data_IF_323165958486
#
_entry.id   IF_323165958486
#
_cell.length_a   1.000
_cell.length_b   1.000
_cell.length_c   1.000
_cell.angle_alpha   90.00
_cell.angle_beta   90.00
_cell.angle_gamma   90.00
#
_symmetry.space_group_name_H-M   'P 1'
#
loop_
_entity.id
_entity.type
_entity.pdbx_description
1 polymer ?
#
# COMPACT_ATOMS: atom_id res chain seq x y z
N UNK A 1 19.52 -60.70 65.64
CA UNK A 1 19.88 -59.74 64.42
C UNK A 1 18.86 -60.73 63.20
N UNK A 2 18.20 -60.24 62.75
CA UNK A 2 17.76 -60.71 61.76
C UNK A 2 16.89 -59.64 60.94
N UNK A 3 17.43 -59.21 59.73
CA UNK A 3 16.60 -58.49 59.08
C UNK A 3 15.27 -57.43 58.54
N UNK A 4 14.57 -56.55 59.17
CA UNK A 4 13.38 -56.15 58.05
C UNK A 4 13.83 -55.67 56.90
N UNK A 5 13.18 -55.86 56.02
CA UNK A 5 13.31 -55.58 54.41
C UNK A 5 12.07 -54.80 54.50
N UNK A 6 12.23 -53.17 54.01
CA UNK A 6 11.73 -52.27 53.58
C UNK A 6 10.98 -52.70 52.12
N UNK A 7 9.86 -53.11 51.62
CA UNK A 7 9.19 -52.51 50.28
C UNK A 7 8.77 -51.28 50.29
N UNK A 8 9.62 -50.69 49.20
CA UNK A 8 9.35 -49.22 48.62
C UNK A 8 9.13 -49.37 47.06
N UNK A 9 7.75 -48.76 47.11
CA UNK A 9 7.02 -48.65 45.98
C UNK A 9 7.89 -47.60 44.85
N UNK A 10 8.42 -48.17 44.00
CA UNK A 10 8.97 -47.29 43.23
C UNK A 10 7.72 -47.19 41.95
N UNK A 11 7.41 -45.45 41.73
CA UNK A 11 6.56 -45.17 40.82
C UNK A 11 7.53 -44.73 39.53
N UNK A 12 7.54 -46.00 38.50
CA UNK A 12 7.80 -45.58 37.32
C UNK A 12 6.65 -44.41 36.51
N UNK A 13 7.73 -43.17 36.30
CA UNK A 13 7.44 -41.98 35.47
C UNK A 13 7.48 -42.58 34.11
N UNK A 14 6.48 -43.20 33.18
CA UNK A 14 6.58 -43.29 31.89
C UNK A 14 6.36 -41.95 31.25
N UNK A 15 7.57 -41.11 31.04
CA UNK A 15 7.86 -40.66 29.98
C UNK A 15 7.36 -40.79 28.50
N UNK A 16 6.04 -40.92 28.27
CA UNK A 16 5.46 -40.66 27.30
C UNK A 16 6.04 -39.19 26.03
N UNK A 17 6.80 -40.25 25.54
CA UNK A 17 7.48 -39.15 23.89
C UNK A 17 6.06 -38.99 22.96
N UNK A 18 5.47 -37.98 23.05
CA UNK A 18 4.46 -37.43 22.04
C UNK A 18 5.33 -37.56 20.78
N UNK A 19 5.62 -38.22 19.66
CA UNK A 19 6.33 -37.47 18.59
C UNK A 19 5.79 -36.03 18.22
N UNK A 20 6.48 -35.20 17.84
CA UNK A 20 6.00 -34.03 17.53
C UNK A 20 5.27 -34.20 16.04
N UNK A 21 4.28 -33.83 15.66
CA UNK A 21 3.73 -33.69 14.49
C UNK A 21 4.18 -32.56 13.60
N UNK A 22 5.33 -33.17 12.91
CA UNK A 22 5.67 -31.77 11.33
C UNK A 22 4.51 -31.19 11.22
N UNK A 23 4.57 -29.62 11.65
CA UNK A 23 3.80 -28.54 11.37
C UNK A 23 3.90 -29.13 9.66
N UNK A 24 3.31 -29.48 8.86
CA UNK A 24 3.14 -29.33 7.55
C UNK A 24 3.14 -27.96 7.29
N UNK A 25 4.37 -27.45 6.51
CA UNK A 25 4.83 -25.73 5.99
C UNK A 25 3.47 -26.07 4.85
N UNK A 26 2.62 -24.81 4.69
CA UNK A 26 1.75 -24.96 3.56
C UNK A 26 3.14 -24.65 2.66
N UNK A 27 2.47 -25.73 1.81
CA UNK A 27 3.18 -25.59 0.30
C UNK A 27 3.22 -24.22 -0.13
N UNK A 28 3.87 -23.28 -0.65
CA UNK A 28 3.03 -22.02 -1.97
C UNK A 28 2.47 -22.50 -3.28
N UNK A 29 1.22 -22.17 -3.41
CA UNK A 29 0.29 -22.44 -4.71
C UNK A 29 0.79 -22.28 -6.12
N UNK A 30 0.92 -23.14 -6.79
CA UNK A 30 1.03 -22.69 -7.79
C UNK A 30 0.76 -21.00 -8.46
N UNK A 31 1.64 -20.61 -9.16
CA UNK A 31 1.72 -19.02 -9.34
C UNK A 31 -0.08 -18.99 -10.29
N UNK A 32 -0.75 -18.09 -10.40
CA UNK A 32 -1.86 -17.62 -11.24
C UNK A 32 -1.45 -16.71 -11.47
N UNK A 33 -1.56 -16.89 -12.97
CA UNK A 33 -1.12 -15.05 -14.25
C UNK A 33 -2.86 -14.72 -14.07
N UNK A 34 -3.13 -13.30 -13.53
CA UNK A 34 -4.16 -12.50 -13.82
C UNK A 34 -4.40 -12.35 -15.56
N UNK A 35 -5.65 -12.50 -15.41
CA UNK A 35 -6.36 -11.91 -17.04
C UNK A 35 -6.31 -10.13 -17.11
N UNK A 36 -5.76 -9.54 -17.66
CA UNK A 36 -5.30 -8.36 -17.48
C UNK A 36 -7.12 -7.70 -18.04
N UNK A 37 -7.70 -6.66 -17.27
CA UNK A 37 -9.11 -5.88 -17.22
C UNK A 37 -8.95 -5.77 -19.02
N UNK A 38 -8.05 -4.94 -19.67
CA UNK A 38 -8.47 -4.56 -20.78
C UNK A 38 -8.24 -5.74 -21.97
N UNK A 39 -8.08 -7.18 -21.38
CA UNK A 39 -8.62 -8.19 -22.31
C UNK A 39 -10.08 -9.02 -22.33
N UNK A 40 -10.83 -7.61 -21.10
CA UNK A 40 -12.29 -8.26 -20.65
C UNK A 40 -12.87 -7.29 -20.66
N UNK A 41 -14.34 -7.52 -21.69
CA UNK A 41 -15.25 -6.99 -21.65
C UNK A 41 -16.42 -7.39 -21.24
N UNK A 42 -17.09 -6.39 -20.76
CA UNK A 42 -18.23 -6.59 -19.59
C UNK A 42 -19.36 -6.36 -19.88
N UNK A 43 -20.20 -7.69 -20.75
CA UNK A 43 -21.63 -6.72 -21.64
C UNK A 43 -22.79 -7.66 -20.51
N UNK A 44 -23.04 -7.16 -19.14
CA UNK A 44 -24.51 -7.87 -18.56
C UNK A 44 -25.13 -6.74 -18.15
N UNK A 45 -26.27 -6.91 -17.11
CA UNK A 45 -27.56 -6.16 -17.03
C UNK A 45 -27.16 -5.43 -15.39
N UNK A 46 -25.99 -6.18 -15.14
CA UNK A 46 -25.14 -5.55 -13.12
C UNK A 46 -24.26 -4.48 -13.26
N UNK A 47 -23.05 -5.46 -13.73
CA UNK A 47 -21.61 -4.46 -13.87
C UNK A 47 -21.70 -3.44 -14.86
N UNK A 48 -22.04 -3.78 -16.34
CA UNK A 48 -22.00 -2.68 -17.12
C UNK A 48 -22.84 -1.21 -16.93
N UNK A 49 -23.85 -1.30 -16.08
CA UNK A 49 -24.30 0.09 -16.06
C UNK A 49 -23.47 0.92 -14.81
N UNK A 50 -22.87 0.22 -14.14
CA UNK A 50 -21.90 0.67 -12.88
C UNK A 50 -21.22 0.93 -13.10
N UNK A 51 -20.31 0.50 -14.51
CA UNK A 51 -18.80 0.70 -15.15
C UNK A 51 -19.01 2.25 -16.31
N UNK A 52 -20.44 2.43 -16.75
CA UNK A 52 -21.12 3.39 -17.71
C UNK A 52 -20.95 4.59 -16.52
N UNK A 53 -22.10 4.42 -15.30
CA UNK A 53 -21.69 5.86 -14.77
C UNK A 53 -20.77 5.82 -14.23
N UNK A 54 -19.76 5.24 -13.51
CA UNK A 54 -18.36 5.66 -13.43
C UNK A 54 -17.60 6.24 -13.99
N UNK A 55 -17.85 5.91 -15.59
CA UNK A 55 -17.74 6.83 -16.81
C UNK A 55 -18.06 7.95 -16.88
N UNK A 56 -19.29 8.24 -16.96
CA UNK A 56 -20.01 9.62 -17.79
C UNK A 56 -20.12 10.30 -15.98
N UNK A 57 -20.24 9.67 -14.71
CA UNK A 57 -20.79 10.43 -13.95
C UNK A 57 -19.74 10.72 -12.83
N UNK A 58 -18.92 9.64 -11.95
CA UNK A 58 -18.35 9.73 -10.83
C UNK A 58 -17.02 10.35 -11.15
N UNK A 59 -16.61 10.28 -12.54
CA UNK A 59 -14.86 10.72 -12.23
C UNK A 59 -14.58 12.03 -12.77
N UNK A 60 -16.17 12.56 -13.47
CA UNK A 60 -16.58 14.18 -13.82
C UNK A 60 -16.61 14.84 -12.59
N UNK A 61 -17.55 14.09 -11.58
CA UNK A 61 -17.87 14.28 -10.00
C UNK A 61 -16.86 14.69 -9.09
N UNK A 62 -15.76 13.40 -9.42
CA UNK A 62 -14.45 13.77 -8.62
C UNK A 62 -13.63 14.33 -8.41
N UNK A 63 -12.99 14.81 -9.93
CA UNK A 63 -12.78 16.10 -10.73
C UNK A 63 -13.11 17.34 -10.51
N UNK A 64 -14.16 17.48 -10.20
CA UNK A 64 -15.32 19.05 -10.08
C UNK A 64 -14.82 19.07 -8.32
N UNK A 65 -14.82 18.00 -7.73
CA UNK A 65 -14.46 18.13 -6.07
C UNK A 65 -13.32 18.36 -5.88
N UNK A 66 -12.16 18.03 -6.45
CA UNK A 66 -10.50 18.18 -6.51
C UNK A 66 -10.62 19.70 -6.82
N UNK A 67 -11.10 20.15 -7.76
CA UNK A 67 -11.19 21.86 -8.15
C UNK A 67 -11.72 22.43 -7.34
N UNK A 68 -13.04 21.98 -6.67
CA UNK A 68 -14.04 23.27 -6.01
C UNK A 68 -13.11 23.36 -4.20
N UNK A 69 -12.35 21.95 -3.73
CA UNK A 69 -12.07 21.92 -2.62
C UNK A 69 -10.28 22.31 -2.76
N UNK A 70 -10.09 22.61 -3.67
CA UNK A 70 -8.81 23.23 -3.93
C UNK A 70 -7.32 22.45 -4.15
N UNK A 71 -7.69 21.09 -4.24
CA UNK A 71 -6.44 20.26 -4.42
C UNK A 71 -5.83 20.16 -5.37
N UNK A 72 -6.31 20.51 -6.83
CA UNK A 72 -5.52 20.95 -8.08
C UNK A 72 -4.93 22.20 -8.18
N UNK A 73 -5.42 23.54 -7.04
CA UNK A 73 -4.93 24.52 -6.73
C UNK A 73 -3.23 24.47 -6.02
N UNK A 74 -3.33 23.35 -5.20
CA UNK A 74 -2.30 23.12 -4.55
C UNK A 74 -1.00 22.72 -5.34
N UNK A 75 -1.29 22.06 -6.44
CA UNK A 75 -0.13 21.85 -7.44
C UNK A 75 0.18 23.12 -8.21
N UNK A 76 -0.82 24.04 -8.17
CA UNK A 76 -0.72 25.34 -9.06
C UNK A 76 0.31 26.18 -8.21
N UNK A 77 0.12 26.15 -6.62
CA UNK A 77 0.78 27.00 -6.03
C UNK A 77 2.25 26.05 -5.53
N UNK A 78 2.12 25.12 -5.40
CA UNK A 78 3.87 24.19 -4.93
C UNK A 78 4.50 24.47 -6.56
N UNK A 79 3.82 24.33 -7.84
CA UNK A 79 4.87 24.93 -9.23
C UNK A 79 5.20 26.26 -8.87
N UNK A 80 4.97 26.94 -8.29
CA UNK A 80 5.01 28.51 -8.11
C UNK A 80 4.34 29.39 -9.45
N UNK A 81 3.62 28.57 -9.84
CA UNK A 81 2.92 29.31 -11.21
C UNK A 81 1.75 30.68 -11.01
N UNK A 82 1.41 30.16 -9.34
CA UNK A 82 0.79 31.06 -9.22
C UNK A 82 0.56 31.49 -7.32
N UNK A 83 0.17 32.86 -6.37
CA UNK A 83 0.57 32.77 -5.62
C UNK A 83 -0.29 32.08 -4.55
N UNK A 84 -0.18 31.47 -3.59
CA UNK A 84 -1.50 30.81 -3.05
C UNK A 84 -1.17 30.28 -1.80
N UNK A 85 -2.06 29.20 -0.86
CA UNK A 85 -1.80 28.79 0.59
C UNK A 85 -2.36 27.24 0.04
N UNK A 86 -1.60 26.54 0.87
CA UNK A 86 -2.24 24.99 0.88
C UNK A 86 -3.19 24.85 0.92
N UNK A 87 -4.38 24.06 0.59
CA UNK A 87 -5.70 23.62 1.17
C UNK A 87 -5.99 22.17 1.58
N UNK A 88 -6.80 22.32 2.71
CA UNK A 88 -7.37 20.85 2.81
C UNK A 88 -6.34 19.92 3.75
N UNK A 89 -6.18 18.88 3.48
CA UNK A 89 -5.51 17.47 4.40
C UNK A 89 -4.37 17.89 3.59
N UNK A 90 -3.28 17.25 4.87
CA UNK A 90 -1.80 16.66 4.48
C UNK A 90 -1.80 15.45 3.61
N UNK A 91 -2.25 14.66 2.91
CA UNK A 91 -2.62 13.78 2.38
C UNK A 91 -3.53 14.03 1.14
N UNK A 92 -4.43 15.00 1.01
CA UNK A 92 -5.60 15.34 0.05
C UNK A 92 -4.25 15.05 -1.42
N UNK A 93 -3.30 15.50 -1.77
CA UNK A 93 -2.63 14.80 -3.18
C UNK A 93 -2.79 14.17 -3.47
N UNK A 94 -3.32 12.69 -2.63
CA UNK A 94 -3.84 11.25 -2.94
C UNK A 94 -5.16 11.49 -4.19
N UNK A 95 -5.87 12.57 -3.41
CA UNK A 95 -7.19 12.14 -4.44
C UNK A 95 -6.86 13.04 -5.59
N UNK A 96 -6.46 13.31 -5.72
CA UNK A 96 -6.11 14.01 -7.06
C UNK A 96 -5.31 12.32 -7.77
N UNK A 97 -4.43 11.63 -7.15
CA UNK A 97 -4.03 10.73 -7.99
C UNK A 97 -5.08 9.51 -8.47
N UNK A 98 -5.43 8.92 -7.15
CA UNK A 98 -6.60 8.12 -7.31
C UNK A 98 -8.01 8.50 -8.35
N UNK A 99 -8.25 9.82 -8.56
CA UNK A 99 -9.14 10.41 -9.71
C UNK A 99 -8.48 9.86 -10.80
N UNK A 100 -7.24 10.05 -11.08
CA UNK A 100 -6.39 9.87 -12.13
C UNK A 100 -6.17 8.10 -12.80
N UNK A 101 -6.17 7.87 -11.63
CA UNK A 101 -5.98 5.84 -11.68
C UNK A 101 -7.79 5.79 -12.01
N UNK A 102 -8.76 5.83 -11.42
CA UNK A 102 -9.73 5.63 -11.94
C UNK A 102 -10.14 6.30 -13.79
N UNK A 103 -9.81 7.56 -14.03
CA UNK A 103 -9.74 7.84 -15.46
C UNK A 103 -8.86 7.15 -16.42
N UNK A 104 -7.67 6.83 -15.97
CA UNK A 104 -6.59 5.40 -16.25
C UNK A 104 -7.56 4.23 -16.60
N UNK A 105 -8.49 3.66 -15.72
CA UNK A 105 -8.75 2.01 -16.31
C UNK A 105 -9.79 2.56 -17.49
N UNK A 106 -10.52 3.49 -16.79
CA UNK A 106 -12.01 4.37 -18.19
C UNK A 106 -11.34 4.31 -19.33
N UNK A 107 -10.31 4.93 -19.38
CA UNK A 107 -10.03 5.20 -20.78
C UNK A 107 -9.11 3.73 -21.09
N UNK A 108 -8.66 2.84 -20.43
CA UNK A 108 -7.98 1.58 -20.98
C UNK A 108 -9.63 0.78 -21.65
N UNK A 109 -10.80 0.83 -20.99
CA UNK A 109 -12.15 0.19 -21.86
C UNK A 109 -12.54 1.17 -22.59
N UNK A 110 -12.43 2.53 -22.66
CA UNK A 110 -13.36 3.50 -23.65
C UNK A 110 -12.64 4.27 -23.83
N UNK A 111 -12.06 4.84 -25.75
CA UNK A 111 -11.08 5.91 -25.59
C UNK A 111 -12.13 7.53 -25.13
N UNK A 112 -11.39 8.60 -24.69
CA UNK A 112 -12.20 9.39 -25.03
C UNK A 112 -11.24 11.21 -24.76
N UNK A 113 -10.81 11.48 -26.11
CA UNK A 113 -10.16 12.69 -25.93
C UNK A 113 -10.16 13.47 -24.87
N UNK A 114 -11.63 13.73 -24.55
CA UNK A 114 -11.45 15.17 -23.79
C UNK A 114 -11.45 15.29 -22.33
N UNK A 115 -11.47 13.63 -21.59
CA UNK A 115 -11.03 13.44 -20.79
C UNK A 115 -9.77 13.21 -20.21
N UNK A 116 -9.01 12.34 -21.17
CA UNK A 116 -7.35 12.28 -21.55
C UNK A 116 -7.02 13.27 -21.48
N UNK A 117 -7.54 14.34 -22.22
CA UNK A 117 -6.71 15.97 -22.60
C UNK A 117 -7.14 16.45 -20.80
N UNK A 118 -8.03 16.31 -20.35
CA UNK A 118 -8.13 17.07 -18.77
C UNK A 118 -6.80 16.55 -17.68
N UNK A 119 -6.84 14.66 -18.56
CA UNK A 119 -5.84 13.75 -16.99
C UNK A 119 -4.41 14.85 -17.28
N UNK A 120 -4.36 14.86 -19.08
CA UNK A 120 -3.08 15.27 -19.55
C UNK A 120 -2.73 16.59 -18.42
N UNK A 121 -3.63 17.59 -18.90
CA UNK A 121 -3.27 18.81 -18.38
C UNK A 121 -3.28 18.87 -16.48
N UNK A 122 -3.73 17.68 -16.14
CA UNK A 122 -3.57 17.86 -14.46
C UNK A 122 -2.15 17.42 -14.12
N UNK A 123 -1.87 15.99 -15.02
CA UNK A 123 -0.68 15.49 -14.96
C UNK A 123 0.39 16.71 -15.32
N UNK A 124 0.23 17.80 -16.25
CA UNK A 124 1.17 18.38 -16.30
C UNK A 124 1.77 19.33 -14.86
N UNK A 125 0.42 19.58 -14.37
CA UNK A 125 0.49 20.72 -13.10
C UNK A 125 1.33 19.47 -11.97
N UNK A 126 0.94 18.50 -11.70
CA UNK A 126 1.81 17.42 -10.89
C UNK A 126 3.13 17.54 -11.28
N UNK A 127 3.36 17.42 -12.59
CA UNK A 127 4.88 17.22 -12.90
C UNK A 127 5.54 18.18 -13.07
N UNK A 128 4.88 19.80 -12.93
CA UNK A 128 5.87 21.24 -12.73
C UNK A 128 5.61 21.28 -10.95
N UNK A 129 5.07 21.15 -10.10
CA UNK A 129 5.21 20.80 -8.65
C UNK A 129 6.19 19.86 -7.92
N UNK A 130 6.52 19.15 -8.92
CA UNK A 130 7.62 17.94 -8.14
C UNK A 130 9.19 19.01 -8.08
N UNK A 131 9.82 18.76 -7.22
CA UNK A 131 11.09 19.64 -7.17
C UNK A 131 12.13 18.43 -7.68
N UNK A 132 13.29 19.52 -7.79
CA UNK A 132 14.48 19.16 -8.75
C UNK A 132 15.21 17.72 -8.03
N UNK A 133 15.41 17.31 -6.81
CA UNK A 133 15.54 16.47 -6.19
C UNK A 133 14.40 15.19 -6.17
N UNK A 134 13.47 14.95 -6.72
CA UNK A 134 12.01 14.40 -6.90
C UNK A 134 11.29 14.38 -6.66
N UNK A 135 11.15 15.37 -4.90
CA UNK A 135 10.45 15.12 -4.05
C UNK A 135 9.03 15.72 -4.59
N UNK A 136 8.02 15.30 -4.05
CA UNK A 136 6.45 15.31 -4.85
C UNK A 136 5.36 15.20 -3.07
N UNK A 137 5.05 16.56 -2.56
CA UNK A 137 4.17 16.82 -1.74
C UNK A 137 3.78 18.36 -1.54
N UNK A 138 2.84 18.47 -1.89
CA UNK A 138 1.93 20.12 -2.02
C UNK A 138 2.28 20.56 -0.79
N UNK A 139 1.79 19.52 0.53
CA UNK A 139 2.07 20.49 1.89
C UNK A 139 3.10 20.76 2.48
N UNK A 140 4.09 19.73 1.99
CA UNK A 140 5.48 19.92 2.52
C UNK A 140 5.89 20.86 1.86
N UNK A 141 5.79 21.07 0.79
CA UNK A 141 6.62 21.91 -0.49
C UNK A 141 5.98 23.48 -0.28
N UNK A 142 4.93 23.32 0.61
CA UNK A 142 3.75 25.12 0.84
C UNK A 142 4.62 25.40 2.45
N UNK A 143 3.98 24.37 2.84
CA UNK A 143 4.00 24.72 4.65
C UNK A 143 4.97 24.88 5.30
N UNK A 144 5.57 23.31 5.34
CA UNK A 144 6.65 23.07 6.24
C UNK A 144 7.61 22.15 5.32
N UNK A 145 8.38 22.85 4.64
CA UNK A 145 9.65 22.73 4.06
C UNK A 145 10.83 21.77 4.68
N UNK A 146 11.16 22.27 5.60
CA UNK A 146 11.71 22.04 6.87
C UNK A 146 11.67 20.74 6.97
N UNK A 147 10.19 20.05 7.06
CA UNK A 147 9.77 19.18 7.86
C UNK A 147 9.49 18.01 7.18
N UNK A 148 10.02 17.69 5.55
CA UNK A 148 9.86 16.79 4.85
C UNK A 148 10.53 15.05 5.83
N UNK A 149 9.82 14.26 5.66
CA UNK A 149 10.19 12.95 6.00
C UNK A 149 10.02 12.98 8.09
N UNK A 150 9.59 14.59 8.59
CA UNK A 150 10.10 14.29 9.85
C UNK A 150 8.90 13.61 10.99
N UNK A 151 7.52 13.94 10.40
CA UNK A 151 6.28 13.17 11.05
C UNK A 151 5.66 12.04 9.81
N UNK A 152 6.85 10.78 10.04
CA UNK A 152 6.43 9.74 9.34
C UNK A 152 5.03 9.33 9.55
N UNK A 153 4.49 8.97 10.67
CA UNK A 153 3.51 8.92 11.92
C UNK A 153 2.46 9.10 11.17
N UNK A 154 2.45 10.65 10.79
CA UNK A 154 0.85 10.97 10.75
C UNK A 154 1.25 12.15 9.05
N UNK A 155 2.25 12.07 8.91
CA UNK A 155 2.29 13.18 7.34
C UNK A 155 1.96 12.22 6.32
N UNK A 156 1.88 11.35 6.31
CA UNK A 156 1.55 10.70 5.12
C UNK A 156 2.32 11.11 3.50
N UNK A 157 3.55 11.79 3.42
CA UNK A 157 4.18 11.74 2.19
C UNK A 157 4.71 10.01 1.68
N UNK A 158 4.82 9.49 2.05
CA UNK A 158 5.34 7.89 1.60
C UNK A 158 3.70 7.27 1.23
N UNK A 159 2.43 7.58 1.98
CA UNK A 159 1.31 7.76 1.52
C UNK A 159 1.02 8.07 0.09
N UNK A 160 1.46 9.62 -0.21
CA UNK A 160 1.19 10.15 -1.22
C UNK A 160 1.87 9.69 -2.04
N UNK A 161 2.92 9.04 -2.10
CA UNK A 161 3.57 8.39 -2.86
C UNK A 161 3.41 7.23 -3.54
N UNK A 162 2.31 6.23 -2.64
CA UNK A 162 2.26 5.05 -3.49
C UNK A 162 0.90 5.23 -4.34
N UNK A 163 0.05 6.12 -3.86
CA UNK A 163 -1.06 6.45 -4.89
C UNK A 163 -0.77 7.08 -6.41
N UNK A 164 0.44 8.26 -5.37
CA UNK A 164 0.89 8.20 -7.11
C UNK A 164 1.71 7.47 -8.11
N UNK A 165 1.82 6.44 -7.69
CA UNK A 165 2.83 5.48 -8.63
C UNK A 165 1.60 4.46 -8.64
N UNK A 166 0.54 4.28 -7.98
CA UNK A 166 -0.44 3.93 -8.33
C UNK A 166 -0.97 4.01 -9.98
N UNK A 167 -1.48 5.52 -9.72
CA UNK A 167 -2.29 6.04 -10.92
C UNK A 167 -1.11 6.32 -12.00
N UNK A 168 0.46 6.56 -12.03
CA UNK A 168 1.05 6.74 -12.52
C UNK A 168 1.05 4.84 -13.52
N UNK A 169 1.35 3.80 -12.97
CA UNK A 169 1.45 2.91 -13.63
C UNK A 169 0.05 2.73 -14.28
N UNK A 170 -1.02 2.77 -13.91
CA UNK A 170 -2.68 2.63 -14.51
C UNK A 170 -2.45 3.58 -16.23
N UNK A 171 -2.04 5.11 -15.37
CA UNK A 171 -2.14 5.81 -16.58
C UNK A 171 -1.20 5.75 -17.55
N UNK A 172 -0.12 5.10 -17.44
CA UNK A 172 1.09 4.72 -18.33
C UNK A 172 0.38 3.07 -19.25
N UNK A 173 0.00 2.18 -18.27
CA UNK A 173 -0.83 1.08 -18.77
C UNK A 173 -1.77 1.38 -20.19
N UNK A 174 -2.57 1.94 -19.47
CA UNK A 174 -3.75 2.74 -20.27
C UNK A 174 -3.81 3.33 -21.03
N UNK A 175 -3.00 4.34 -21.37
CA UNK A 175 -2.33 5.31 -22.49
C UNK A 175 -1.39 4.96 -23.32
N UNK A 176 -0.17 4.38 -22.69
CA UNK A 176 1.05 4.25 -23.11
C UNK A 176 1.67 5.60 -22.85
N UNK A 177 1.02 6.85 -22.37
CA UNK A 177 1.79 8.23 -22.13
C UNK A 177 3.05 8.03 -20.77
N UNK A 178 3.98 8.72 -20.73
CA UNK A 178 5.12 8.50 -19.45
C UNK A 178 5.33 9.45 -18.65
N UNK A 179 4.66 10.87 -18.80
CA UNK A 179 4.73 11.78 -18.14
C UNK A 179 4.45 11.49 -16.26
N UNK A 180 3.29 11.12 -16.44
CA UNK A 180 3.20 10.66 -14.71
C UNK A 180 4.16 9.59 -14.57
N UNK A 181 4.43 8.54 -15.11
CA UNK A 181 5.62 7.50 -14.45
C UNK A 181 6.64 7.68 -14.54
N UNK A 182 6.80 9.26 -15.38
CA UNK A 182 8.68 9.26 -14.87
C UNK A 182 8.45 10.05 -13.83
N UNK A 183 7.40 10.99 -13.43
CA UNK A 183 7.51 11.78 -12.24
C UNK A 183 7.35 11.05 -11.09
N UNK A 184 6.44 9.44 -11.15
CA UNK A 184 6.68 8.90 -10.12
C UNK A 184 8.08 7.93 -9.93
N UNK A 185 8.54 7.56 -11.26
CA UNK A 185 10.58 7.05 -10.92
C UNK A 185 11.07 7.70 -10.06
N UNK A 186 11.18 9.44 -10.59
CA UNK A 186 12.03 10.71 -9.58
C UNK A 186 12.02 10.50 -8.14
N UNK A 187 10.17 10.63 -7.91
CA UNK A 187 9.86 10.35 -6.46
C UNK A 187 10.31 9.41 -5.82
N UNK A 188 10.10 7.77 -6.64
CA UNK A 188 10.58 6.74 -5.52
C UNK A 188 12.17 6.70 -5.56
N UNK A 189 12.91 7.42 -6.71
CA UNK A 189 14.31 7.35 -6.58
C UNK A 189 15.02 8.27 -5.81
N UNK A 190 14.28 9.51 -5.54
CA UNK A 190 14.17 10.48 -3.80
C UNK A 190 13.60 9.44 -2.63
N UNK A 191 12.47 8.78 -2.64
CA UNK A 191 12.84 7.85 -1.76
C UNK A 191 13.77 7.00 -1.57
N UNK A 192 14.12 5.79 -2.09
CA UNK A 192 15.14 5.41 -2.37
C UNK A 192 16.56 5.97 -1.85
N UNK A 193 16.70 7.41 -2.23
CA UNK A 193 18.15 8.09 -1.64
C UNK A 193 17.77 8.13 -0.08
N UNK A 194 16.74 8.28 0.62
CA UNK A 194 16.41 8.50 1.90
C UNK A 194 16.29 6.97 2.52
N UNK A 195 15.56 6.72 2.05
CA UNK A 195 15.12 5.18 3.16
C UNK A 195 16.04 3.76 2.70
N UNK A 196 16.42 2.97 3.75
CA UNK A 196 16.84 1.91 3.62
C UNK A 196 17.97 0.92 4.60
N UNK A 197 18.52 -0.08 4.29
CA UNK A 197 19.32 -0.74 5.58
C UNK A 197 20.17 -0.06 6.04
N UNK A 198 21.13 0.68 5.01
CA UNK A 198 22.11 1.75 5.20
C UNK A 198 22.20 3.57 5.35
N UNK A 199 20.45 3.42 5.84
CA UNK A 199 20.22 5.09 5.13
C UNK A 199 19.10 5.03 6.61
N UNK A 200 18.21 5.88 6.30
CA UNK A 200 17.10 5.89 7.86
C UNK A 200 16.21 5.01 7.59
N UNK A 201 16.66 4.63 8.45
CA UNK A 201 15.30 3.32 9.25
C UNK A 201 14.06 3.78 9.84
N UNK A 202 13.10 3.81 8.74
CA UNK A 202 10.94 4.34 9.03
C UNK A 202 10.35 3.72 7.94
N UNK A 203 9.53 3.49 8.70
CA UNK A 203 7.97 3.43 7.50
C UNK A 203 6.96 3.72 7.82
N UNK A 204 6.07 3.85 6.84
CA UNK A 204 5.29 5.00 6.72
C UNK A 204 3.95 4.71 7.68
N UNK A 205 4.05 5.40 8.41
CA UNK A 205 2.12 5.27 9.82
C UNK A 205 0.90 4.85 8.85
N UNK A 206 1.19 5.35 7.54
CA UNK A 206 -0.41 4.34 6.56
C UNK A 206 0.30 3.53 5.56
N UNK A 207 0.17 2.19 5.10
CA UNK A 207 0.78 1.27 4.67
C UNK A 207 -0.01 1.77 2.96
N UNK A 208 0.95 1.71 2.12
CA UNK A 208 0.44 2.03 0.74
C UNK A 208 1.40 2.29 -0.40
N UNK A 209 2.64 2.36 0.05
CA UNK A 209 3.74 2.36 -0.69
C UNK A 209 4.23 1.37 -0.77
N UNK A 210 4.11 0.18 -0.45
CA UNK A 210 4.93 -0.92 -0.59
C UNK A 210 3.96 -1.87 -1.28
N UNK A 211 3.01 -1.72 -1.45
CA UNK A 211 2.00 -2.37 -2.81
C UNK A 211 2.35 -1.61 -4.12
N UNK A 212 2.41 -0.27 -3.76
CA UNK A 212 2.92 0.57 -4.94
C UNK A 212 4.36 0.56 -5.71
N UNK A 213 5.08 0.02 -5.05
CA UNK A 213 6.43 -0.38 -5.15
C UNK A 213 7.01 -1.30 -5.89
N UNK A 214 6.12 -1.98 -5.77
CA UNK A 214 6.23 -3.78 -6.60
C UNK A 214 5.70 -3.62 -8.04
N UNK A 215 4.47 -2.87 -7.79
CA UNK A 215 3.57 -2.48 -9.10
C UNK A 215 4.34 -1.30 -9.74
N UNK A 216 5.56 -0.63 -9.29
CA UNK A 216 6.26 0.35 -10.05
C UNK A 216 7.31 -0.35 -10.41
N UNK A 217 7.67 -1.68 -9.76
CA UNK A 217 9.24 -2.60 -10.08
C UNK A 217 8.19 -3.34 -11.33
N UNK A 218 6.99 -3.87 -11.48
CA UNK A 218 6.68 -4.66 -12.77
C UNK A 218 6.74 -3.79 -13.95
N UNK A 219 6.58 -2.30 -13.43
CA UNK A 219 6.37 -1.97 -14.91
C UNK A 219 7.40 -1.22 -15.31
N UNK A 220 8.52 -1.03 -14.89
CA UNK A 220 9.80 -0.42 -15.12
C UNK A 220 10.96 -1.50 -14.92
N UNK A 221 10.96 -2.75 -14.62
CA UNK A 221 11.95 -3.70 -14.53
C UNK A 221 12.97 -3.07 -13.24
N UNK A 222 13.00 -2.17 -13.09
CA UNK A 222 14.00 -1.23 -11.66
C UNK A 222 13.61 -2.42 -10.51
N UNK A 223 15.10 -3.13 -10.28
CA UNK A 223 14.87 -3.96 -8.71
C UNK A 223 15.16 -3.17 -7.31
N UNK A 224 15.67 -2.13 -8.05
CA UNK A 224 15.83 -0.89 -6.94
C UNK A 224 14.01 -0.54 -5.50
N UNK A 225 12.88 -0.61 -6.70
CA UNK A 225 11.79 -0.70 -6.06
C UNK A 225 11.58 -1.70 -5.18
N UNK A 226 11.69 -2.75 -6.05
CA UNK A 226 11.49 -4.01 -5.63
C UNK A 226 12.43 -4.29 -4.02
N UNK A 227 13.25 -3.55 -3.99
CA UNK A 227 14.28 -3.95 -2.21
C UNK A 227 13.79 -3.11 -2.04
N UNK A 228 13.27 -1.79 -1.86
CA UNK A 228 12.90 -1.07 -1.42
C UNK A 228 11.73 -1.04 -0.63
N UNK A 229 10.54 -1.71 -1.70
CA UNK A 229 9.69 -2.33 -1.19
C UNK A 229 9.54 -3.62 -0.52
N UNK A 230 10.15 -4.16 -0.33
CA UNK A 230 10.71 -5.09 0.92
C UNK A 230 11.70 -4.81 1.55
N UNK A 231 12.05 -3.52 2.05
CA UNK A 231 12.82 -2.81 3.20
C UNK A 231 11.69 -2.45 3.82
N UNK A 232 10.53 -1.98 3.19
CA UNK A 232 9.36 -1.05 4.10
C UNK A 232 8.80 -2.48 4.85
N UNK A 233 8.53 -3.29 4.10
CA UNK A 233 7.77 -4.76 4.77
C UNK A 233 8.36 -4.97 6.01
N UNK A 234 9.89 -5.35 5.81
CA UNK A 234 10.97 -6.19 6.11
C UNK A 234 11.01 -5.12 7.67
N UNK A 235 11.44 -3.42 7.42
CA UNK A 235 11.68 -2.66 8.57
C UNK A 235 10.07 -2.60 9.31
N UNK A 236 8.82 -3.12 9.07
CA UNK A 236 7.52 -2.55 10.26
C UNK A 236 7.91 -3.67 10.87
N UNK A 237 7.78 -2.96 12.23
CA UNK A 237 7.15 -3.68 13.78
C UNK A 237 8.96 -3.98 14.53
N UNK A 238 9.67 -3.24 13.96
CA UNK A 238 11.08 -3.80 14.03
C UNK A 238 11.38 -2.07 14.81
N UNK A 239 12.02 -2.47 16.46
CA UNK A 239 11.86 -1.18 17.31
C UNK A 239 13.35 -0.42 16.78
N UNK A 240 14.45 -1.22 16.23
CA UNK A 240 15.93 -0.65 15.95
C UNK A 240 15.40 0.58 14.93
N UNK A 241 16.47 1.75 15.88
CA UNK A 241 16.46 3.10 15.51
C UNK A 241 15.11 3.62 14.84
N UNK A 242 14.10 3.29 15.35
CA UNK A 242 12.59 4.23 15.35
C UNK A 242 11.44 4.06 16.55
N UNK A 243 10.76 4.60 16.57
CA UNK A 243 9.66 4.14 17.89
C UNK A 243 8.56 3.73 16.97
N UNK A 244 7.91 2.73 16.88
CA UNK A 244 6.73 1.85 17.12
C UNK A 244 5.36 2.66 17.09
N UNK A 245 4.44 2.71 16.11
CA UNK A 245 3.12 3.14 15.88
C UNK A 245 2.32 2.16 16.24
N UNK A 246 2.67 1.02 16.88
CA UNK A 246 1.46 -0.31 17.62
C UNK A 246 0.58 -0.42 16.59
N UNK A 247 -0.35 -1.02 17.16
CA UNK A 247 -1.46 -1.97 16.34
C UNK A 247 -2.27 -1.00 14.94
N UNK A 248 -2.35 0.02 15.54
CA UNK A 248 -3.01 1.00 14.45
C UNK A 248 -2.84 1.12 13.17
N UNK A 249 -1.20 0.69 13.47
CA UNK A 249 -0.24 1.07 11.63
C UNK A 249 0.15 -0.27 11.35
N UNK A 250 -0.41 -1.39 12.22
CA UNK A 250 0.14 -2.65 12.35
C UNK A 250 1.65 -2.71 12.05
N UNK A 251 2.32 -1.95 12.99
CA UNK A 251 3.50 -1.86 13.47
C UNK A 251 4.04 -2.54 14.99
N UNK A 252 3.27 -3.13 15.94
CA UNK A 252 3.13 -3.80 16.66
C UNK A 252 4.31 -5.06 17.00
N UNK A 253 4.55 -5.68 15.84
CA UNK A 253 5.64 -6.92 16.17
C UNK A 253 5.75 -6.70 14.26
N UNK A 254 6.98 -7.31 13.97
CA UNK A 254 7.20 -8.04 12.75
C UNK A 254 6.23 -8.43 11.93
N UNK A 255 6.46 -8.11 10.82
CA UNK A 255 4.87 -8.27 9.92
C UNK A 255 5.03 -9.97 9.82
N UNK A 256 6.14 -10.56 9.92
CA UNK A 256 6.29 -12.15 9.47
C UNK A 256 5.68 -12.67 10.98
N UNK A 257 5.22 -12.32 12.09
CA UNK A 257 5.12 -12.44 13.37
C UNK A 257 3.79 -12.27 14.09
N UNK A 258 3.31 -11.17 12.89
CA UNK A 258 1.74 -11.42 13.04
C UNK A 258 0.47 -12.21 12.66
N UNK A 259 -0.47 -12.45 13.36
CA UNK A 259 -1.08 -13.53 13.21
C UNK A 259 -2.73 -13.13 13.31
N UNK A 260 -3.10 -11.48 13.65
CA UNK A 260 -4.45 -11.14 13.73
C UNK A 260 -4.41 -9.81 13.20
N UNK A 261 -5.72 -9.25 12.33
CA UNK A 261 -5.79 -8.10 11.78
C UNK A 261 -6.36 -7.64 12.77
N UNK A 262 -5.46 -5.98 13.42
CA UNK A 262 -5.60 -5.51 14.26
C UNK A 262 -5.92 -3.65 13.43
N UNK A 263 -6.05 -2.95 14.38
CA UNK A 263 -5.93 -1.26 14.28
C UNK A 263 -6.57 -0.66 12.84
N UNK A 264 -6.03 -0.29 12.29
CA UNK A 264 -6.92 0.66 11.42
C UNK A 264 -7.29 -0.39 10.15
N UNK A 265 -8.74 -0.62 9.37
CA UNK A 265 -8.93 -1.57 8.73
C UNK A 265 -8.26 -1.09 7.27
N UNK A 266 -8.25 0.07 6.70
CA UNK A 266 -7.33 0.60 5.11
C UNK A 266 -5.88 0.05 4.96
N UNK A 267 -5.32 0.42 6.54
CA UNK A 267 -3.35 0.12 6.65
C UNK A 267 -3.45 -0.94 6.52
N UNK A 268 -4.22 -1.72 7.32
CA UNK A 268 -4.29 -3.49 7.44
C UNK A 268 -4.04 -3.92 6.20
N UNK A 269 -4.94 -3.37 5.07
CA UNK A 269 -5.38 -4.33 4.06
C UNK A 269 -4.38 -3.43 2.95
N UNK A 270 -4.17 -2.67 3.14
CA UNK A 270 -3.11 -2.08 2.12
C UNK A 270 -1.65 -2.40 2.59
N UNK A 271 -0.77 -2.79 3.50
CA UNK A 271 0.01 -4.01 3.98
C UNK A 271 0.10 -5.29 3.65
N UNK A 272 -1.03 -5.91 3.86
CA UNK A 272 -1.15 -7.41 3.22
C UNK A 272 -1.35 -7.07 1.99
N UNK A 273 -2.09 -6.42 0.88
CA UNK A 273 -1.94 -6.76 0.13
C UNK A 273 0.01 -6.35 -0.38
N UNK A 274 0.85 -5.48 -0.29
CA UNK A 274 2.04 -5.17 -0.32
C UNK A 274 2.69 -6.53 0.40
N UNK A 275 2.72 -6.85 1.30
CA UNK A 275 2.91 -7.97 1.93
C UNK A 275 2.91 -9.78 0.83
N UNK A 276 1.16 -9.21 0.18
CA UNK A 276 1.06 -10.76 -0.58
C UNK A 276 1.67 -10.56 -2.45
N UNK A 277 2.08 -9.77 -2.30
CA UNK A 277 3.07 -9.47 -3.75
C UNK A 277 4.15 -9.52 -3.57
N UNK A 278 4.97 -9.57 -2.71
CA UNK A 278 5.89 -9.71 -2.17
C UNK A 278 6.66 -11.48 -1.90
N UNK A 279 5.48 -11.53 -1.61
CA UNK A 279 5.30 -13.28 -0.74
C UNK A 279 5.86 -13.83 -2.46
N UNK A 280 4.48 -13.36 -3.42
CA UNK A 280 4.45 -14.07 -4.64
C UNK A 280 5.85 -13.75 -5.62
N UNK A 281 6.81 -12.71 -5.35
CA UNK A 281 7.71 -12.51 -6.31
C UNK A 281 8.72 -13.44 -5.44
N UNK A 282 9.08 -13.09 -4.41
CA UNK A 282 10.47 -13.48 -3.75
C UNK A 282 10.01 -15.09 -3.36
N UNK A 283 8.83 -15.93 -2.75
CA UNK A 283 8.68 -17.09 -2.64
C UNK A 283 8.89 -17.62 -1.35
N UNK A 284 9.02 -16.41 -0.07
CA UNK A 284 8.88 -16.14 1.08
C UNK A 284 7.60 -16.76 2.15
N UNK A 285 7.74 -18.23 2.23
CA UNK A 285 6.89 -19.02 2.85
C UNK A 285 6.47 -18.25 4.44
N UNK A 286 7.46 -17.64 5.40
CA UNK A 286 6.95 -17.21 6.39
C UNK A 286 5.87 -15.88 6.15
N UNK A 287 5.92 -15.08 5.34
CA UNK A 287 5.29 -14.00 4.95
C UNK A 287 3.65 -14.15 4.35
N UNK A 288 4.08 -15.40 3.77
CA UNK A 288 2.61 -16.70 3.44
C UNK A 288 2.06 -16.87 4.12
N UNK A 289 2.71 -17.65 5.00
CA UNK A 289 2.26 -18.27 6.38
C UNK A 289 1.08 -17.01 7.29
N UNK A 290 2.04 -15.42 7.65
CA UNK A 290 1.50 -14.72 7.99
C UNK A 290 0.21 -14.35 7.74
N UNK A 291 0.41 -13.88 6.54
CA UNK A 291 -1.07 -13.79 5.69
C UNK A 291 -2.14 -14.70 5.32
N UNK A 292 -1.94 -15.95 5.77
CA UNK A 292 -3.04 -16.75 5.62
C UNK A 292 -3.83 -17.17 7.19
N UNK A 293 -2.32 -17.12 8.64
CA UNK A 293 -3.08 -16.71 9.74
C UNK A 293 -4.25 -15.32 9.47
N UNK A 294 -3.68 -14.44 9.50
CA UNK A 294 -4.30 -13.25 9.25
C UNK A 294 -5.70 -13.10 8.41
N UNK A 295 -5.04 -13.67 7.10
CA UNK A 295 -6.62 -14.16 6.61
C UNK A 295 -8.11 -14.78 7.33
N UNK A 296 -7.39 -16.03 7.76
CA UNK A 296 -8.59 -16.70 8.78
C UNK A 296 -9.10 -15.92 9.95
N UNK A 297 -8.06 -15.31 10.57
CA UNK A 297 -8.61 -13.73 11.24
C UNK A 297 -9.39 -12.94 10.97
N UNK A 298 -9.47 -12.53 9.95
CA UNK A 298 -10.00 -11.42 9.06
C UNK A 298 -11.75 -12.36 8.80
N UNK A 299 -11.54 -13.59 7.91
CA UNK A 299 -12.72 -13.86 7.32
C UNK A 299 -13.74 -14.71 8.38
N UNK A 300 -13.12 -15.03 9.25
CA UNK A 300 -13.85 -16.65 10.48
C UNK A 300 -14.26 -15.60 11.85
N UNK A 301 -14.08 -14.51 11.76
CA UNK A 301 -13.90 -13.65 13.15
C UNK A 301 -14.42 -12.17 12.98
N UNK A 302 -13.79 -11.56 11.91
CA UNK A 302 -13.96 -10.02 12.03
C UNK A 302 -14.22 -9.42 10.80
N UNK A 303 -14.64 -9.97 10.15
CA UNK A 303 -15.45 -9.57 8.63
C UNK A 303 -17.24 -10.09 9.05
N UNK A 304 -17.68 -8.63 8.57
CA UNK A 304 -19.52 -8.57 8.50
C UNK A 304 -20.00 -9.20 7.14
N UNK A 305 -21.45 -9.71 7.50
CA UNK A 305 -21.92 -10.22 6.76
C UNK A 305 -21.53 -10.07 4.69
N UNK A 306 -22.09 -8.70 5.13
CA UNK A 306 -21.55 -7.52 3.60
C UNK A 306 -20.10 -7.87 3.17
N UNK A 307 -19.01 -8.55 3.73
CA UNK A 307 -17.55 -8.72 3.57
C UNK A 307 -17.19 -7.24 3.95
N UNK A 308 -17.54 -6.24 4.72
CA UNK A 308 -16.92 -4.98 5.11
C UNK A 308 -16.18 -5.36 6.57
N UNK A 309 -15.02 -4.85 6.95
CA UNK A 309 -14.14 -5.30 7.87
C UNK A 309 -14.18 -3.48 8.25
N UNK A 310 -13.53 -3.50 9.85
CA UNK A 310 -13.44 -2.80 10.84
C UNK A 310 -14.43 -2.31 11.45
N UNK A 311 -14.65 -2.73 12.69
CA UNK A 311 -15.50 -2.60 13.45
C UNK A 311 -15.99 -1.50 14.51
N UNK A 312 -15.45 -0.52 14.24
CA UNK A 312 -15.16 0.84 15.11
C UNK A 312 -15.86 1.46 14.71
N UNK A 313 -16.88 2.71 14.94
CA UNK A 313 -17.26 4.09 15.61
C UNK A 313 -15.82 5.01 15.56
N UNK A 314 -15.04 4.27 16.00
CA UNK A 314 -13.94 4.88 16.71
C UNK A 314 -12.30 5.05 16.17
N UNK A 315 -12.53 4.13 15.31
CA UNK A 315 -11.02 3.80 14.57
C UNK A 315 -10.45 4.90 13.40
#
# INVERSE_FOLDING_TARGET
MTCMCRLGLGALVLCSLIPAVPTRAQEMPSRLNAVPFQDVHVEDAFWSPRIERNRTVTIEADLRQCERDGHLDNFVFAAGMAPGKHRGLVFNDSDVYKVIEGAAYTLSSRRDPALEKRIDDIIHLIAAAQQPDGYLDTYYTLVEPQNRWKNIKGGHELYCAGHLIEAAVAYRNSTGKRQLLDVACKFADHIDSVFGPDKRHAVSGHPEIELALLKLYHATGEKRYLRLAQFFIDERGHPDGRQLFGEYAQDHKPVREQTEVVGHAVRAMYLYCGMADLAAETGDPQLFQALENIWHDVVDRKMYLTGGIGPSAHN
#
